data_IF_068506004080
#
_entry.id   IF_068506004080
#
_cell.length_a   1.000
_cell.length_b   1.000
_cell.length_c   1.000
_cell.angle_alpha   90.00
_cell.angle_beta   90.00
_cell.angle_gamma   90.00
#
_symmetry.space_group_name_H-M   'P 1'
#
loop_
_entity.id
_entity.type
_entity.pdbx_description
1 polymer ?
#
# COMPACT_ATOMS: atom_id res chain seq x y z
N UNK A 1 -27.16 30.60 22.55
CA UNK A 1 -25.83 30.30 21.46
C UNK A 1 -24.97 29.03 21.78
N UNK A 2 -25.31 28.61 22.56
CA UNK A 2 -24.25 27.30 22.80
C UNK A 2 -24.48 25.98 22.29
N UNK A 3 -25.33 25.62 21.74
CA UNK A 3 -25.68 24.81 20.49
C UNK A 3 -25.71 24.98 19.56
N UNK A 4 -25.53 25.91 18.62
CA UNK A 4 -24.73 25.93 17.82
C UNK A 4 -23.61 26.05 17.07
N UNK A 5 -22.74 25.99 18.52
CA UNK A 5 -21.60 25.75 18.37
C UNK A 5 -21.00 24.26 18.33
N UNK A 6 -21.24 23.71 19.68
CA UNK A 6 -20.75 22.39 19.45
C UNK A 6 -21.93 21.64 17.92
N UNK A 7 -22.75 21.85 17.46
CA UNK A 7 -23.22 21.36 16.22
C UNK A 7 -22.37 21.70 15.25
N UNK A 8 -21.64 22.64 15.06
CA UNK A 8 -20.58 23.26 13.93
C UNK A 8 -19.44 21.93 14.01
N UNK A 9 -19.25 22.45 15.18
CA UNK A 9 -17.61 21.72 15.38
C UNK A 9 -17.92 19.90 15.30
N UNK A 10 -19.36 19.65 15.44
CA UNK A 10 -19.86 18.07 15.38
C UNK A 10 -19.51 17.82 13.75
N UNK A 11 -20.15 18.74 12.75
CA UNK A 11 -20.37 18.30 11.26
C UNK A 11 -18.59 18.75 10.29
N UNK A 12 -18.25 19.39 11.23
CA UNK A 12 -16.74 19.95 10.82
C UNK A 12 -16.15 19.19 10.59
N UNK A 13 -15.61 18.49 12.18
CA UNK A 13 -14.71 17.05 12.26
C UNK A 13 -15.24 15.60 11.04
N UNK A 14 -16.79 15.75 11.28
CA UNK A 14 -17.10 14.71 10.44
C UNK A 14 -16.64 14.69 8.85
N UNK A 15 -17.06 16.14 8.35
CA UNK A 15 -16.56 16.10 7.25
C UNK A 15 -15.04 16.53 6.91
N UNK A 16 -14.25 16.69 7.99
CA UNK A 16 -12.32 16.45 7.50
C UNK A 16 -12.11 15.45 7.39
N UNK A 17 -12.76 13.97 8.71
CA UNK A 17 -12.39 13.17 8.49
C UNK A 17 -13.20 11.95 7.18
N UNK A 18 -14.53 12.43 6.88
CA UNK A 18 -14.96 11.53 5.65
C UNK A 18 -13.95 12.06 4.58
N UNK A 19 -13.66 13.43 4.56
CA UNK A 19 -12.51 13.73 3.32
C UNK A 19 -11.51 13.22 3.44
N UNK A 20 -10.38 13.21 4.47
CA UNK A 20 -9.36 12.44 4.68
C UNK A 20 -9.56 11.13 4.08
N UNK A 21 -10.58 10.22 4.79
CA UNK A 21 -10.90 8.81 4.37
C UNK A 21 -10.56 8.52 3.01
N UNK A 22 -11.62 9.22 2.47
CA UNK A 22 -11.62 9.42 1.07
C UNK A 22 -10.69 9.61 0.14
N UNK A 23 -10.03 10.30 0.39
CA UNK A 23 -8.64 11.06 -0.40
C UNK A 23 -7.60 9.61 0.10
N UNK A 24 -7.59 8.88 1.22
CA UNK A 24 -6.26 8.09 1.16
C UNK A 24 -6.96 7.05 0.46
N UNK A 25 -8.03 6.38 0.45
CA UNK A 25 -8.78 5.42 0.23
C UNK A 25 -9.04 5.59 -1.62
N UNK A 26 -9.09 6.60 -1.91
CA UNK A 26 -9.55 7.13 -3.59
C UNK A 26 -8.62 7.04 -4.44
N UNK A 27 -7.10 8.26 -3.77
CA UNK A 27 -6.13 9.04 -4.56
C UNK A 27 -5.27 7.92 -5.01
N UNK A 28 -4.78 6.88 -4.14
CA UNK A 28 -4.09 6.15 -4.44
C UNK A 28 -3.84 4.61 -6.11
N UNK A 29 -5.32 4.16 -5.41
CA UNK A 29 -5.65 3.35 -7.12
C UNK A 29 -5.97 4.34 -7.88
N UNK A 30 -6.19 5.36 -8.22
CA UNK A 30 -6.16 6.07 -9.08
C UNK A 30 -5.17 6.56 -9.68
N UNK A 31 -3.86 6.80 -8.57
CA UNK A 31 -2.71 7.04 -9.33
C UNK A 31 -1.91 5.78 -9.90
N UNK A 32 -2.24 4.99 -9.27
CA UNK A 32 -1.18 3.00 -9.76
C UNK A 32 -2.29 3.23 -11.35
N UNK A 33 -3.24 3.43 -11.67
CA UNK A 33 -3.84 3.29 -13.32
C UNK A 33 -3.35 3.94 -13.87
N UNK A 34 -2.64 5.41 -13.02
CA UNK A 34 -1.69 6.48 -14.24
C UNK A 34 -0.75 6.13 -14.14
N UNK A 35 0.01 5.15 -13.33
CA UNK A 35 1.52 4.91 -13.54
C UNK A 35 2.16 4.52 -14.57
N UNK A 36 3.08 4.69 -15.77
CA UNK A 36 3.33 4.16 -16.64
C UNK A 36 4.15 2.92 -15.90
N UNK A 37 4.89 3.31 -15.09
CA UNK A 37 5.52 2.21 -14.43
C UNK A 37 4.84 0.88 -13.97
N UNK A 38 3.51 0.79 -13.27
CA UNK A 38 2.51 -0.71 -13.87
C UNK A 38 2.26 -1.23 -14.52
N UNK A 39 2.31 -0.66 -15.30
CA UNK A 39 2.07 -1.82 -16.57
C UNK A 39 3.09 -2.04 -17.14
N UNK A 40 4.31 -2.30 -16.94
CA UNK A 40 5.22 -2.93 -17.60
C UNK A 40 6.09 -4.21 -16.93
N UNK A 41 5.23 -4.31 -15.82
CA UNK A 41 5.49 -5.47 -14.78
C UNK A 41 4.87 -6.94 -15.20
N UNK A 42 5.77 -7.91 -15.82
CA UNK A 42 4.64 -9.24 -15.95
C UNK A 42 4.45 -9.22 -14.88
N UNK A 43 2.77 -9.47 -15.19
CA UNK A 43 2.24 -10.17 -13.70
C UNK A 43 1.92 -11.62 -13.50
N UNK A 44 3.17 -11.51 -12.60
CA UNK A 44 3.55 -13.24 -12.39
C UNK A 44 1.88 -14.33 -12.32
N UNK A 45 1.70 -15.45 -12.78
CA UNK A 45 0.24 -16.23 -12.76
C UNK A 45 0.13 -16.11 -10.44
N UNK A 46 0.92 -16.65 -10.18
CA UNK A 46 0.96 -16.49 -8.72
C UNK A 46 0.93 -15.03 -7.80
N UNK A 47 0.87 -14.18 -8.05
CA UNK A 47 0.26 -12.99 -7.63
C UNK A 47 -1.18 -12.54 -8.12
N UNK A 48 -1.72 -12.94 -8.91
CA UNK A 48 -3.02 -13.15 -9.03
C UNK A 48 -4.01 -14.05 -7.83
N UNK A 49 -3.58 -15.14 -7.77
CA UNK A 49 -3.54 -16.16 -6.80
C UNK A 49 -3.43 -15.76 -5.01
N UNK A 50 -2.36 -15.01 -4.93
CA UNK A 50 -2.19 -14.37 -3.95
C UNK A 50 -3.50 -12.85 -3.51
N UNK A 51 -3.19 -12.46 -4.68
CA UNK A 51 -4.96 -11.01 -4.83
C UNK A 51 -6.11 -11.85 -4.77
N UNK A 52 -6.26 -12.94 -5.23
CA UNK A 52 -7.41 -13.36 -4.90
C UNK A 52 -7.45 -14.34 -3.33
N UNK A 53 -6.89 -14.52 -2.89
CA UNK A 53 -6.33 -15.26 -1.58
C UNK A 53 -6.88 -14.17 -0.46
N UNK A 54 -6.37 -12.99 -0.81
CA UNK A 54 -6.36 -12.23 -0.09
C UNK A 54 -7.92 -11.37 0.18
N UNK A 55 -8.13 -10.95 -0.97
CA UNK A 55 -9.83 -10.76 -1.12
C UNK A 55 -10.86 -11.36 -0.70
N UNK A 56 -10.27 -12.98 -0.92
CA UNK A 56 -11.51 -13.92 -0.15
C UNK A 56 -11.37 -13.87 1.22
N UNK A 57 -10.44 -14.13 1.79
CA UNK A 57 -9.88 -13.88 2.95
C UNK A 57 -10.20 -12.50 3.76
N UNK A 58 -10.25 -11.16 3.15
CA UNK A 58 -10.72 -10.15 3.21
C UNK A 58 -12.55 -10.50 3.32
N UNK A 59 -12.80 -10.25 2.41
CA UNK A 59 -14.37 -10.43 2.15
C UNK A 59 -14.88 -11.44 3.52
N UNK A 60 -14.41 -12.76 3.88
CA UNK A 60 -14.70 -13.79 4.74
C UNK A 60 -14.53 -12.95 6.26
N UNK A 61 -13.01 -12.42 6.06
CA UNK A 61 -13.16 -11.49 7.69
C UNK A 61 -13.63 -10.54 8.05
N UNK A 62 -14.48 -9.47 7.05
CA UNK A 62 -14.99 -8.42 7.37
C UNK A 62 -16.58 -9.16 7.68
N UNK A 63 -16.90 -10.22 6.77
CA UNK A 63 -18.00 -10.59 7.07
C UNK A 63 -18.48 -11.57 8.40
N UNK A 64 -17.14 -12.00 8.71
CA UNK A 64 -17.54 -12.41 10.49
C UNK A 64 -17.62 -10.79 11.51
N UNK A 65 -16.16 -9.93 11.06
CA UNK A 65 -16.20 -8.94 11.56
C UNK A 65 -17.57 -8.32 11.97
N UNK A 66 -18.15 -8.26 10.79
CA UNK A 66 -19.34 -6.86 10.80
C UNK A 66 -20.93 -7.70 10.56
N UNK A 67 -20.97 -8.75 9.67
CA UNK A 67 -21.89 -9.46 9.41
C UNK A 67 -22.98 -10.41 10.48
N UNK A 68 -22.66 -10.05 11.91
CA UNK A 68 -23.31 -10.86 12.98
C UNK A 68 -24.05 -9.68 14.21
N UNK A 69 -25.36 -10.15 14.64
CA UNK A 69 -25.69 -9.41 15.17
C UNK A 69 -25.34 -9.62 16.51
N UNK A 70 -24.81 -10.04 17.23
CA UNK A 70 -23.78 -10.48 18.35
C UNK A 70 -22.43 -9.42 18.17
N UNK A 71 -22.08 -8.60 17.98
CA UNK A 71 -20.93 -7.72 18.71
C UNK A 71 -19.60 -8.70 19.20
N UNK A 72 -19.02 -9.30 19.23
CA UNK A 72 -17.60 -9.85 19.60
C UNK A 72 -16.84 -9.11 19.15
N UNK A 73 -16.32 -7.76 20.30
CA UNK A 73 -15.17 -6.84 20.10
C UNK A 73 -14.01 -7.32 19.00
N UNK A 74 -13.56 -8.48 19.95
CA UNK A 74 -12.40 -9.26 19.15
C UNK A 74 -12.23 -9.35 17.41
N UNK A 75 -13.59 -9.92 17.12
CA UNK A 75 -13.59 -10.04 15.49
C UNK A 75 -13.57 -8.55 14.92
N UNK A 76 -13.72 -7.65 15.53
CA UNK A 76 -13.79 -5.88 14.57
C UNK A 76 -12.19 -6.14 14.30
N UNK A 77 -11.08 -6.76 14.66
CA UNK A 77 -9.70 -7.52 14.28
C UNK A 77 -9.57 -8.02 13.34
N UNK A 78 -10.43 -9.12 12.70
CA UNK A 78 -10.05 -9.77 12.04
C UNK A 78 -9.66 -9.20 10.78
N UNK A 79 -9.61 -8.29 9.69
CA UNK A 79 -9.50 -7.80 8.43
C UNK A 79 -8.29 -7.63 8.68
N UNK A 80 -7.71 -7.20 10.11
CA UNK A 80 -6.21 -6.39 10.27
C UNK A 80 -4.94 -7.37 9.55
N UNK A 81 -4.89 -8.53 9.80
CA UNK A 81 -3.97 -9.47 9.02
C UNK A 81 -3.65 -9.39 7.70
N UNK A 82 -5.13 -9.56 7.16
CA UNK A 82 -5.42 -9.31 5.49
C UNK A 82 -4.56 -8.32 5.44
N UNK A 83 -5.26 -6.85 6.16
CA UNK A 83 -4.82 -5.48 5.38
C UNK A 83 -3.10 -5.83 5.88
N UNK A 84 -2.58 -6.14 7.04
CA UNK A 84 -1.28 -5.77 7.19
C UNK A 84 -0.75 -6.54 5.55
N UNK A 85 -0.98 -7.78 5.14
CA UNK A 85 -0.54 -8.52 4.56
C UNK A 85 -0.21 -7.99 3.52
N UNK A 86 -1.21 -7.25 2.95
CA UNK A 86 -1.54 -6.34 1.80
C UNK A 86 -0.25 -4.82 2.02
N UNK A 87 -0.38 -4.37 2.89
CA UNK A 87 0.30 -3.41 2.84
C UNK A 87 2.06 -3.83 3.07
N UNK A 88 2.50 -5.17 3.49
CA UNK A 88 3.54 -5.38 3.08
C UNK A 88 3.87 -6.43 1.70
N UNK A 89 3.62 -7.15 1.46
CA UNK A 89 3.15 -7.88 0.03
C UNK A 89 3.07 -6.97 -1.25
N UNK A 90 1.89 -6.17 -1.15
CA UNK A 90 1.73 -5.12 -2.34
C UNK A 90 2.04 -4.37 -2.10
N UNK A 91 1.59 -3.38 -3.25
CA UNK A 91 2.21 -1.73 -3.93
C UNK A 91 1.03 -0.83 -2.89
N UNK A 92 0.99 0.54 -2.68
CA UNK A 92 0.16 1.24 -2.22
C UNK A 92 -0.76 1.21 -2.70
N UNK A 93 -1.56 1.11 -4.13
CA UNK A 93 -2.43 1.22 -4.77
C UNK A 93 -3.35 -0.10 -4.55
N UNK A 94 -2.83 -1.42 -4.52
CA UNK A 94 -3.66 -2.78 -3.78
C UNK A 94 -3.97 -2.11 -2.80
N UNK A 95 -3.19 -2.12 -1.66
CA UNK A 95 -3.70 -1.80 -0.35
C UNK A 95 -4.70 -0.80 -0.26
N UNK A 96 -4.26 0.15 -0.75
CA UNK A 96 -5.82 1.42 -0.79
C UNK A 96 -7.04 0.94 -1.20
N UNK A 97 -6.92 -0.15 -2.16
CA UNK A 97 -8.21 -0.73 -2.78
C UNK A 97 -8.75 -1.77 -2.10
N UNK A 98 -7.90 -2.55 -1.11
CA UNK A 98 -8.27 -3.74 -0.22
C UNK A 98 -8.90 -2.96 1.20
N UNK A 99 -8.57 -1.33 1.21
CA UNK A 99 -8.81 -0.60 2.35
C UNK A 99 -10.26 0.33 2.03
N UNK A 100 -10.52 0.12 0.95
CA UNK A 100 -11.89 0.97 -0.01
C UNK A 100 -12.68 -0.62 0.41
N UNK A 101 -12.33 -1.94 -0.30
CA UNK A 101 -13.41 -2.98 0.17
C UNK A 101 -13.70 -3.05 1.85
N UNK A 102 -12.77 -2.89 2.32
CA UNK A 102 -12.66 -3.25 4.12
C UNK A 102 -13.76 -1.96 5.05
N UNK A 103 -13.30 -0.97 4.24
CA UNK A 103 -14.42 0.34 4.43
C UNK A 103 -16.06 0.40 3.96
N UNK A 104 -16.51 -0.48 2.25
CA UNK A 104 -17.22 -0.25 1.96
C UNK A 104 -18.07 -1.58 2.80
N UNK A 105 -17.65 -2.51 3.17
CA UNK A 105 -17.96 -3.99 4.08
C UNK A 105 -18.72 -3.32 5.42
N UNK A 106 -17.58 -2.64 6.36
CA UNK A 106 -17.95 -2.00 7.10
C UNK A 106 -19.09 -0.91 7.27
N UNK A 107 -19.53 -0.10 6.28
CA UNK A 107 -20.49 0.49 6.26
C UNK A 107 -21.46 0.08 5.87
N UNK A 108 -21.84 -0.91 4.96
CA UNK A 108 -22.98 -1.67 4.78
C UNK A 108 -23.30 -2.56 5.69
N UNK A 109 -22.40 -2.84 6.76
CA UNK A 109 -22.92 -3.93 7.57
C UNK A 109 -23.58 -2.77 8.68
N UNK A 110 -22.80 -1.50 9.05
CA UNK A 110 -23.33 -0.46 10.01
C UNK A 110 -24.70 0.02 9.68
N UNK A 111 -24.73 0.51 8.20
CA UNK A 111 -25.90 0.82 7.72
C UNK A 111 -27.17 0.00 7.40
N UNK A 112 -27.02 -1.46 7.88
CA UNK A 112 -28.25 -2.38 8.10
C UNK A 112 -28.32 -2.47 9.68
N UNK A 113 -27.80 -1.42 10.39
CA UNK A 113 -27.92 -2.15 11.68
C UNK A 113 -26.91 -3.13 12.42
N UNK A 114 -26.26 -3.40 11.49
CA UNK A 114 -25.26 -4.75 12.23
C UNK A 114 -23.78 -4.48 12.55
N UNK A 115 -23.15 -5.31 13.62
CA UNK A 115 -21.84 -4.75 13.72
C UNK A 115 -21.76 -3.69 15.25
N UNK A 116 -20.42 -3.98 15.27
CA UNK A 116 -19.96 -3.18 16.59
C UNK A 116 -20.22 -1.53 16.39
N UNK A 117 -20.59 -1.01 15.88
CA UNK A 117 -20.78 0.77 14.95
C UNK A 117 -21.92 0.63 15.27
N UNK A 118 -23.18 -0.07 15.36
CA UNK A 118 -24.79 0.04 14.94
C UNK A 118 -25.04 0.80 16.66
N UNK A 119 -24.80 1.74 16.95
CA UNK A 119 -25.31 2.54 18.11
C UNK A 119 -26.65 3.09 17.69
N UNK A 120 -27.38 3.90 18.62
CA UNK A 120 -28.74 4.76 18.82
C UNK A 120 -28.57 5.83 17.60
N UNK A 121 -27.80 6.64 17.67
CA UNK A 121 -27.85 7.77 16.97
C UNK A 121 -26.59 7.27 15.13
N UNK A 122 -27.64 7.70 14.01
CA UNK A 122 -26.84 7.65 12.59
C UNK A 122 -25.14 8.22 12.33
N UNK A 123 -25.61 9.41 13.07
CA UNK A 123 -24.60 10.35 13.30
C UNK A 123 -23.13 9.86 14.10
N UNK A 124 -23.38 9.29 15.09
CA UNK A 124 -22.44 8.60 16.40
C UNK A 124 -21.53 7.52 15.48
N UNK A 125 -22.47 6.65 14.76
CA UNK A 125 -22.09 5.43 13.76
C UNK A 125 -21.85 5.57 12.68
N UNK A 126 -21.39 6.71 12.11
CA UNK A 126 -20.73 7.81 11.16
C UNK A 126 -19.27 7.84 11.89
N UNK A 127 -19.18 8.59 12.81
CA UNK A 127 -18.01 9.29 13.51
C UNK A 127 -17.63 8.32 13.93
N UNK A 128 -17.86 7.20 14.79
CA UNK A 128 -17.22 5.91 15.44
C UNK A 128 -16.70 4.98 14.63
N UNK A 129 -17.03 4.87 13.20
CA UNK A 129 -16.84 3.84 11.93
C UNK A 129 -15.78 4.83 11.46
N UNK A 130 -15.54 6.25 11.03
CA UNK A 130 -14.77 6.96 10.53
C UNK A 130 -13.67 7.07 11.09
N UNK A 131 -13.36 7.02 12.80
CA UNK A 131 -12.02 7.26 14.03
C UNK A 131 -12.01 5.78 13.61
N UNK A 132 -12.23 4.71 13.33
CA UNK A 132 -11.91 3.17 13.45
C UNK A 132 -11.15 3.37 12.16
N UNK A 133 -11.44 3.84 11.02
CA UNK A 133 -11.12 3.45 9.86
C UNK A 133 -9.80 3.81 9.82
N UNK A 134 -9.96 5.22 10.10
CA UNK A 134 -8.57 6.30 9.67
C UNK A 134 -7.60 5.92 10.99
N UNK A 135 -7.94 5.46 12.06
CA UNK A 135 -6.82 4.72 12.80
C UNK A 135 -6.26 3.02 12.10
N UNK A 136 -6.93 2.73 11.39
CA UNK A 136 -6.63 1.61 10.90
C UNK A 136 -5.78 1.95 9.79
N UNK A 137 -5.90 2.89 8.33
CA UNK A 137 -6.07 3.17 7.13
C UNK A 137 -4.71 4.26 7.34
N UNK A 138 -4.57 5.10 8.64
CA UNK A 138 -3.10 5.82 8.33
C UNK A 138 -2.19 5.33 8.78
N UNK A 139 -1.79 4.65 9.66
CA UNK A 139 -0.86 3.23 10.39
C UNK A 139 -0.13 2.47 8.93
N UNK A 140 -1.32 1.61 8.03
CA UNK A 140 -0.80 0.81 6.98
C UNK A 140 -0.40 1.48 6.07
N UNK A 141 -1.27 2.48 5.47
CA UNK A 141 -0.64 3.55 4.43
C UNK A 141 0.63 4.04 4.28
N UNK A 142 0.90 4.33 6.07
CA UNK A 142 2.09 4.88 5.85
C UNK A 142 3.62 3.91 6.17
N UNK A 143 2.82 2.61 6.65
CA UNK A 143 3.74 1.35 6.46
C UNK A 143 4.13 1.25 5.29
N UNK A 144 3.12 0.98 4.27
CA UNK A 144 3.41 0.66 2.84
C UNK A 144 4.03 1.90 2.14
N UNK A 145 3.99 2.71 2.01
CA UNK A 145 4.97 4.13 1.97
C UNK A 145 6.33 3.74 2.20
N UNK A 146 6.70 3.66 3.41
CA UNK A 146 8.41 3.05 3.77
C UNK A 146 9.02 1.98 3.28
N UNK A 147 7.90 0.77 3.48
CA UNK A 147 8.41 -0.61 2.47
C UNK A 147 8.68 0.08 1.10
N UNK A 148 7.66 0.87 0.37
CA UNK A 148 7.94 0.93 -1.43
C UNK A 148 9.12 1.60 -1.14
N UNK A 149 9.33 3.10 -0.59
CA UNK A 149 10.62 4.01 -0.01
C UNK A 149 11.78 3.13 -0.26
N UNK A 150 11.98 2.08 0.32
CA UNK A 150 12.92 1.52 0.87
C UNK A 150 13.05 0.41 -0.25
N UNK A 151 11.97 -0.55 -0.77
CA UNK A 151 12.39 -1.21 -2.20
C UNK A 151 13.13 -0.46 -3.27
N UNK A 152 12.96 0.75 -3.28
CA UNK A 152 12.87 1.76 -4.06
C UNK A 152 14.50 2.36 -4.26
N UNK A 153 14.90 2.30 -3.34
CA UNK A 153 16.00 2.87 -2.77
C UNK A 153 17.31 1.52 -2.93
N UNK A 154 16.57 0.23 -2.54
CA UNK A 154 17.33 -0.87 -2.52
C UNK A 154 18.20 -1.60 -4.33
N UNK A 155 16.56 -0.70 -5.40
CA UNK A 155 16.80 -0.93 -6.64
C UNK A 155 17.69 -0.15 -7.06
N UNK A 156 17.54 1.05 -6.67
CA UNK A 156 18.75 1.90 -7.20
C UNK A 156 20.24 1.58 -6.84
N UNK A 157 20.41 1.18 -5.60
CA UNK A 157 21.51 0.64 -5.29
C UNK A 157 21.73 -0.54 -6.28
N UNK A 158 21.39 -1.19 -6.61
CA UNK A 158 21.55 -2.51 -6.74
C UNK A 158 21.65 -1.82 -8.84
N UNK A 159 21.07 -1.12 -9.35
CA UNK A 159 21.43 -0.59 -10.83
C UNK A 159 22.32 0.10 -10.73
N UNK A 160 23.07 1.18 -9.98
CA UNK A 160 24.00 1.71 -9.11
C UNK A 160 25.44 0.76 -8.91
N UNK A 161 25.39 -0.20 -8.54
CA UNK A 161 26.25 -1.42 -8.20
C UNK A 161 26.80 -2.15 -9.61
N UNK A 162 25.59 -2.31 -10.19
CA UNK A 162 25.76 -3.14 -11.30
C UNK A 162 26.13 -2.23 -12.81
N UNK A 163 25.94 -0.69 -13.03
CA UNK A 163 26.39 -0.05 -13.89
C UNK A 163 27.94 0.58 -13.43
N UNK A 164 28.47 0.75 -11.72
CA UNK A 164 30.07 0.89 -11.39
C UNK A 164 30.71 -0.63 -11.93
N UNK A 165 30.03 -1.73 -11.59
CA UNK A 165 31.04 -3.25 -12.01
C UNK A 165 31.21 -3.15 -13.35
N UNK A 166 30.09 -2.59 -14.07
CA UNK A 166 29.98 -2.66 -15.87
C UNK A 166 31.48 -1.87 -16.32
N UNK A 167 31.32 -0.47 -15.76
CA UNK A 167 32.43 0.60 -15.84
C UNK A 167 33.74 -0.15 -15.52
N UNK A 168 34.21 -0.41 -14.12
CA UNK A 168 35.43 -1.12 -13.36
C UNK A 168 35.93 -2.53 -14.64
N UNK A 169 34.99 -3.19 -15.24
CA UNK A 169 35.05 -4.13 -15.94
C UNK A 169 35.73 -3.38 -17.50
N UNK A 170 34.89 -2.76 -17.82
CA UNK A 170 35.36 -2.19 -19.32
C UNK A 170 36.72 -1.08 -19.16
N UNK A 171 37.22 -0.50 -18.07
CA UNK A 171 38.30 -0.16 -17.84
C UNK A 171 39.14 -1.30 -17.45
N UNK A 172 38.91 -2.18 -17.01
CA UNK A 172 40.30 -3.21 -16.78
C UNK A 172 40.49 -3.51 -17.87
N UNK A 173 39.95 -3.98 -19.06
CA UNK A 173 39.53 -4.52 -20.40
C UNK A 173 40.36 -3.74 -21.00
N UNK A 174 40.26 -2.37 -21.22
CA UNK A 174 40.90 -0.98 -21.94
C UNK A 174 42.65 -1.24 -21.15
N UNK A 175 42.74 -1.27 -20.35
CA UNK A 175 44.33 -1.12 -19.71
C UNK A 175 44.40 -2.12 -20.15
N UNK A 176 44.02 -3.40 -20.39
CA UNK A 176 44.76 -5.07 -20.14
C UNK A 176 45.20 -4.83 -22.06
N UNK A 177 44.22 -4.22 -22.98
CA UNK A 177 44.50 -4.14 -23.96
C UNK A 177 45.73 -3.13 -24.31
N UNK A 178 45.77 -2.02 -24.20
CA UNK A 178 46.73 -1.00 -23.98
C UNK A 178 48.24 -1.65 -23.61
N UNK A 179 48.18 -2.60 -22.39
CA UNK A 179 49.38 -3.27 -22.25
C UNK A 179 50.51 -4.57 -22.91
N UNK A 180 48.88 -5.38 -23.16
CA UNK A 180 49.12 -5.80 -24.85
C UNK A 180 50.02 -5.80 -25.74
N UNK A 181 49.65 -4.66 -26.24
CA UNK A 181 49.60 -3.79 -27.58
C UNK A 181 50.82 -2.73 -27.54
N UNK A 182 51.25 -2.26 -26.54
CA UNK A 182 52.40 -2.04 -25.87
C UNK A 182 53.93 -3.41 -26.22
N UNK A 183 53.41 -4.34 -25.36
CA UNK A 183 54.07 -5.43 -25.60
C UNK A 183 54.47 -5.90 -26.74
N UNK A 184 53.73 -5.85 -27.45
CA UNK A 184 53.46 -6.24 -28.59
C UNK A 184 54.82 -6.03 -29.57
N UNK A 185 54.41 -4.01 -29.62
CA UNK A 185 55.12 -3.42 -29.91
C UNK A 185 56.78 -3.37 -29.62
N UNK A 186 57.12 -3.19 -28.16
CA UNK A 186 58.01 -3.53 -28.34
C UNK A 186 59.16 -5.06 -28.75
N UNK A 187 58.54 -5.96 -29.07
CA UNK A 187 59.14 -7.02 -29.65
C UNK A 187 59.61 -6.91 -30.59
N UNK A 188 58.49 -5.97 -31.90
CA UNK A 188 59.03 -5.92 -33.42
C UNK A 188 59.75 -5.23 -33.15
N UNK A 189 60.22 -3.93 -32.49
CA UNK A 189 61.28 -3.17 -32.62
C UNK A 189 62.94 -3.84 -32.79
N UNK A 190 62.58 -5.15 -31.86
CA UNK A 190 64.35 -6.19 -31.65
C UNK A 190 63.98 -7.40 -32.48
N UNK A 191 63.61 -7.30 -33.34
CA UNK A 191 63.60 -8.68 -34.22
C UNK A 191 63.93 -7.38 -35.50
#
# INVERSE_FOLDING_TARGET
LSGWEQEYGYVWRARVLSNALSTLTIIPPILMVFDPRSAKTPVQRWRYMEFGLLTAGLIAAGYAAFGKQIAVPTLLYAPLPFLLWAAVRFEIGILSLALLMASYLAFLSTSSGLGPFAMESAAENALSLQFFLISVFLPLMFLSALISERRNKEEALRDSEARYRALVMATAHMVWRANAAMIGATRMVWA
#
